data_IF_314321773849
#
_entry.id   IF_314321773849
#
_cell.length_a   1.000
_cell.length_b   1.000
_cell.length_c   1.000
_cell.angle_alpha   90.00
_cell.angle_beta   90.00
_cell.angle_gamma   90.00
#
_symmetry.space_group_name_H-M   'P 1'
#
loop_
_entity.id
_entity.type
_entity.pdbx_description
1 polymer ?
#
# COMPACT_ATOMS: atom_id res chain seq x y z
N UNK A 1 -39.99 -15.20 6.58
CA UNK A 1 -39.46 -14.42 5.30
C UNK A 1 -38.79 -12.96 6.01
N UNK A 2 -39.79 -12.43 6.57
CA UNK A 2 -39.57 -11.15 7.42
C UNK A 2 -38.67 -10.97 8.37
N UNK A 3 -38.11 -11.58 9.29
CA UNK A 3 -37.56 -11.62 10.79
C UNK A 3 -35.94 -12.15 10.36
N UNK A 4 -35.90 -12.57 9.00
CA UNK A 4 -34.40 -12.94 8.66
C UNK A 4 -34.10 -11.49 7.74
N UNK A 5 -34.84 -10.71 7.24
CA UNK A 5 -34.38 -9.95 6.28
C UNK A 5 -34.38 -8.67 7.15
N UNK A 6 -35.14 -8.41 8.30
CA UNK A 6 -35.05 -7.42 9.18
C UNK A 6 -33.41 -7.70 10.18
N UNK A 7 -32.86 -8.85 10.92
CA UNK A 7 -31.52 -9.09 10.58
C UNK A 7 -30.55 -8.65 9.71
N UNK A 8 -31.31 -8.98 9.11
CA UNK A 8 -29.85 -8.39 7.62
C UNK A 8 -29.51 -6.81 8.12
N UNK A 9 -30.73 -6.31 7.59
CA UNK A 9 -30.95 -5.07 7.49
C UNK A 9 -30.33 -4.43 9.11
N UNK A 10 -30.47 -5.30 10.02
CA UNK A 10 -29.52 -4.53 11.26
C UNK A 10 -28.31 -4.58 11.13
N UNK A 11 -27.64 -5.76 11.05
CA UNK A 11 -26.23 -6.33 10.80
C UNK A 11 -25.36 -5.43 9.91
N UNK A 12 -26.23 -5.05 8.69
CA UNK A 12 -25.84 -4.31 7.53
C UNK A 12 -25.59 -3.23 8.39
N UNK A 13 -26.35 -2.04 8.81
CA UNK A 13 -26.65 -0.95 9.38
C UNK A 13 -25.51 -1.24 10.57
N UNK A 14 -24.90 -2.25 11.35
CA UNK A 14 -24.26 -2.25 12.38
C UNK A 14 -22.76 -2.22 12.12
N UNK A 15 -22.40 -2.85 10.84
CA UNK A 15 -21.42 -2.96 9.92
C UNK A 15 -20.86 -1.38 9.32
N UNK A 16 -21.70 -1.19 8.74
CA UNK A 16 -21.67 0.69 8.04
C UNK A 16 -21.07 1.44 9.30
N UNK A 17 -22.01 1.57 10.54
CA UNK A 17 -21.22 2.18 11.72
C UNK A 17 -20.29 1.48 12.17
N UNK A 18 -19.49 0.80 12.04
CA UNK A 18 -18.49 0.17 12.14
C UNK A 18 -17.26 0.69 11.08
N UNK A 19 -17.97 1.60 10.45
CA UNK A 19 -17.05 1.57 8.95
C UNK A 19 -16.21 0.44 8.31
N UNK A 20 -17.24 -0.94 8.24
CA UNK A 20 -17.05 -1.67 7.28
C UNK A 20 -17.84 -2.21 5.91
N UNK A 21 -17.31 -1.27 5.08
CA UNK A 21 -19.20 -0.98 3.99
C UNK A 21 -18.68 -2.35 2.75
N UNK A 22 -17.51 -2.71 2.92
CA UNK A 22 -17.60 -3.92 1.92
C UNK A 22 -18.18 -5.19 2.60
N UNK A 23 -18.00 -5.66 3.76
CA UNK A 23 -18.61 -6.65 4.88
C UNK A 23 -19.59 -6.50 4.40
N UNK A 24 -20.53 -4.84 4.52
CA UNK A 24 -22.33 -4.97 4.32
C UNK A 24 -22.27 -5.17 3.41
N UNK A 25 -22.15 -4.87 2.56
CA UNK A 25 -22.20 -4.83 1.02
C UNK A 25 -22.38 -6.38 0.60
N UNK A 26 -21.35 -7.47 0.88
CA UNK A 26 -20.53 -8.42 0.70
C UNK A 26 -21.90 -9.64 1.39
N UNK A 27 -22.62 -9.33 2.68
CA UNK A 27 -23.41 -9.89 3.67
C UNK A 27 -24.83 -10.10 3.01
N UNK A 28 -25.26 -8.70 2.24
CA UNK A 28 -26.55 -8.51 1.59
C UNK A 28 -26.60 -9.53 0.39
N UNK A 29 -25.07 -9.04 -0.49
CA UNK A 29 -25.12 -10.55 -1.62
C UNK A 29 -25.41 -11.70 -1.46
N UNK A 30 -24.35 -12.59 -0.36
CA UNK A 30 -24.34 -13.47 0.36
C UNK A 30 -25.69 -14.14 0.62
N UNK A 31 -26.81 -13.21 1.51
CA UNK A 31 -27.98 -13.69 1.97
C UNK A 31 -29.22 -13.84 0.90
N UNK A 32 -28.83 -13.51 -0.40
CA UNK A 32 -29.86 -13.42 -1.64
C UNK A 32 -29.12 -15.10 -2.32
N UNK A 33 -28.05 -14.92 -1.74
CA UNK A 33 -27.80 -16.30 -2.67
C UNK A 33 -27.76 -17.83 -1.75
N UNK A 34 -27.21 -17.46 -0.54
CA UNK A 34 -27.23 -18.26 1.12
C UNK A 34 -28.48 -19.43 0.82
N UNK A 35 -29.44 -19.70 -0.20
CA UNK A 35 -30.63 -20.06 -0.02
C UNK A 35 -30.66 -21.37 -1.12
N UNK A 36 -29.41 -21.60 -1.50
CA UNK A 36 -28.47 -22.38 -2.79
C UNK A 36 -27.66 -22.83 -2.29
N UNK A 37 -26.72 -22.19 -1.64
CA UNK A 37 -24.94 -22.48 -1.52
C UNK A 37 -24.98 -23.72 -0.69
N UNK A 38 -24.25 -24.82 -0.49
CA UNK A 38 -23.53 -26.04 0.33
C UNK A 38 -23.03 -25.58 1.13
N UNK A 39 -21.72 -24.04 1.03
CA UNK A 39 -20.35 -23.66 1.59
C UNK A 39 -20.48 -23.44 2.73
N UNK A 40 -19.27 -23.97 3.81
CA UNK A 40 -19.77 -24.05 5.33
C UNK A 40 -19.86 -22.49 5.49
N UNK A 41 -20.11 -21.98 7.22
CA UNK A 41 -20.76 -20.48 7.47
C UNK A 41 -18.93 -20.40 7.78
N UNK A 42 -17.71 -20.88 8.05
CA UNK A 42 -16.37 -20.15 7.88
C UNK A 42 -16.02 -19.93 6.17
N UNK A 43 -15.96 -20.62 5.69
CA UNK A 43 -15.65 -20.21 4.14
C UNK A 43 -16.55 -18.76 4.01
N UNK A 44 -17.67 -18.71 4.29
CA UNK A 44 -18.39 -17.66 4.13
C UNK A 44 -18.01 -16.30 4.84
N UNK A 45 -17.42 -16.54 5.97
CA UNK A 45 -17.03 -15.62 7.01
C UNK A 45 -15.77 -15.14 6.51
N UNK A 46 -14.71 -15.95 5.97
CA UNK A 46 -13.44 -15.85 5.46
C UNK A 46 -13.81 -14.92 4.02
N UNK A 47 -14.39 -15.09 3.41
CA UNK A 47 -14.79 -14.34 2.25
C UNK A 47 -15.02 -13.01 2.48
N UNK A 48 -16.05 -12.90 3.58
CA UNK A 48 -16.90 -11.21 3.58
C UNK A 48 -15.58 -10.64 4.62
N UNK A 49 -15.14 -11.12 5.76
CA UNK A 49 -13.86 -10.64 6.33
C UNK A 49 -12.46 -10.34 5.17
N UNK A 50 -11.97 -11.01 4.07
CA UNK A 50 -10.86 -11.03 3.50
C UNK A 50 -11.09 -9.82 2.78
N UNK A 51 -12.14 -9.82 1.94
CA UNK A 51 -12.47 -9.09 0.81
C UNK A 51 -12.45 -7.51 1.57
N UNK A 52 -13.21 -7.19 3.14
CA UNK A 52 -12.55 -5.80 3.52
C UNK A 52 -11.41 -5.75 4.12
N UNK A 53 -10.45 -7.01 4.59
CA UNK A 53 -9.29 -6.37 4.72
C UNK A 53 -8.13 -5.93 3.50
N UNK A 54 -8.48 -6.85 2.28
CA UNK A 54 -7.86 -6.57 1.29
C UNK A 54 -8.58 -5.17 0.19
N UNK A 55 -9.64 -4.77 0.73
CA UNK A 55 -10.33 -3.16 0.27
C UNK A 55 -9.89 -2.15 0.74
N UNK A 56 -9.33 -2.73 2.16
CA UNK A 56 -8.47 -1.30 3.20
C UNK A 56 -6.84 -1.64 2.98
N UNK A 57 -6.55 -2.44 2.89
CA UNK A 57 -5.36 -2.72 2.39
C UNK A 57 -5.00 -1.80 0.79
N UNK A 58 -5.99 -2.07 -0.20
CA UNK A 58 -5.86 -2.01 -1.44
C UNK A 58 -5.75 0.47 -0.93
N UNK A 59 -7.00 0.59 -0.84
CA UNK A 59 -7.05 1.99 0.09
C UNK A 59 -5.60 2.32 0.21
N UNK A 60 -5.16 2.00 1.45
CA UNK A 60 -4.19 2.62 2.67
C UNK A 60 -3.24 2.54 1.20
N UNK A 61 -2.54 1.37 0.35
CA UNK A 61 -1.54 1.52 -0.37
C UNK A 61 -1.36 2.85 -1.15
N UNK A 62 -3.11 2.70 -1.84
CA UNK A 62 -3.31 4.15 -3.13
C UNK A 62 -3.26 5.48 -2.10
N UNK A 63 -3.68 5.61 -1.01
CA UNK A 63 -3.51 6.94 -0.45
C UNK A 63 -2.17 7.22 0.02
N UNK A 64 -1.05 6.41 0.78
CA UNK A 64 0.30 5.79 0.70
C UNK A 64 1.17 6.34 -0.86
N UNK A 65 0.80 5.88 -1.85
CA UNK A 65 1.65 6.31 -3.03
C UNK A 65 1.17 7.77 -3.33
N UNK A 66 0.07 8.31 -3.30
CA UNK A 66 -0.45 9.56 -3.62
C UNK A 66 0.26 10.90 -2.24
N UNK A 67 0.61 9.74 -1.53
CA UNK A 67 1.37 10.80 -0.24
C UNK A 67 2.66 10.79 -0.79
N UNK A 68 3.45 9.58 -1.37
CA UNK A 68 4.87 9.93 -1.31
C UNK A 68 5.25 10.36 -2.41
N UNK A 69 4.84 11.15 -3.25
CA UNK A 69 5.17 12.66 -4.12
C UNK A 69 6.52 11.98 -5.28
N UNK A 70 6.12 10.03 -5.78
CA UNK A 70 7.22 9.65 -6.58
C UNK A 70 7.06 10.60 -8.04
N UNK A 71 8.22 11.07 -8.01
CA UNK A 71 8.37 11.73 -9.63
C UNK A 71 8.39 10.69 -10.64
N UNK A 72 8.24 9.16 -10.43
CA UNK A 72 7.79 8.18 -11.37
C UNK A 72 6.94 7.16 -11.37
N UNK A 73 5.58 7.59 -10.44
CA UNK A 73 5.03 6.93 -10.19
C UNK A 73 4.18 5.25 -10.59
N UNK A 74 4.81 5.50 -12.22
CA UNK A 74 4.92 3.51 -12.55
C UNK A 74 5.80 3.01 -12.59
N UNK A 75 6.78 3.93 -12.30
CA UNK A 75 8.24 2.58 -12.05
C UNK A 75 7.96 1.62 -10.88
N UNK A 76 8.05 0.20 -11.53
CA UNK A 76 8.35 -0.93 -10.37
C UNK A 76 9.54 -1.78 -10.43
N UNK A 77 9.21 -2.71 -9.43
CA UNK A 77 11.10 -3.42 -9.30
C UNK A 77 11.19 -4.72 -10.21
N UNK A 78 10.07 -4.84 -10.60
CA UNK A 78 9.76 -5.85 -11.65
C UNK A 78 9.98 -5.80 -12.97
N UNK A 79 9.81 -4.35 -13.50
CA UNK A 79 10.11 -3.73 -15.01
C UNK A 79 11.63 -3.10 -14.75
N UNK A 80 12.76 -3.67 -13.63
CA UNK A 80 13.70 -3.29 -13.74
C UNK A 80 14.95 -4.11 -15.00
N UNK A 81 15.16 -3.64 -15.79
CA UNK A 81 16.21 -4.06 -16.75
C UNK A 81 17.50 -4.48 -16.30
N UNK A 82 17.84 -6.11 -16.07
CA UNK A 82 18.82 -6.47 -15.87
C UNK A 82 19.89 -7.49 -16.96
N UNK A 83 19.99 -6.54 -18.07
CA UNK A 83 20.78 -6.84 -18.87
C UNK A 83 22.04 -6.05 -18.48
N UNK A 84 22.94 -7.01 -18.93
CA UNK A 84 24.64 -6.89 -19.01
C UNK A 84 25.05 -5.06 -19.23
N UNK A 85 24.66 -4.61 -19.63
CA UNK A 85 24.33 -2.68 -19.81
C UNK A 85 24.67 -1.96 -19.09
N UNK A 86 23.38 -2.61 -17.92
CA UNK A 86 22.90 -1.69 -16.61
C UNK A 86 23.25 -2.29 -15.40
N UNK A 87 24.21 -3.04 -15.29
CA UNK A 87 25.23 -3.43 -14.44
C UNK A 87 24.57 -3.08 -12.74
N UNK A 88 22.91 -3.88 -12.95
CA UNK A 88 22.09 -3.85 -11.51
C UNK A 88 22.47 -5.61 -10.75
N UNK A 89 23.03 -5.33 -10.19
CA UNK A 89 22.69 -6.64 -9.30
C UNK A 89 21.24 -7.23 -8.88
N UNK A 90 20.92 -8.36 -9.40
CA UNK A 90 19.88 -8.88 -9.21
C UNK A 90 19.50 -9.14 -7.64
N UNK A 91 20.52 -9.97 -7.41
CA UNK A 91 21.09 -10.21 -5.90
C UNK A 91 20.29 -9.05 -5.08
N UNK A 92 21.24 -7.78 -5.27
CA UNK A 92 21.15 -6.71 -4.03
C UNK A 92 19.25 -6.45 -4.60
N UNK A 93 18.77 -6.36 -5.99
CA UNK A 93 17.62 -6.06 -5.61
C UNK A 93 16.52 -6.54 -4.95
N UNK A 94 16.84 -7.98 -4.85
CA UNK A 94 16.07 -8.91 -4.06
C UNK A 94 16.25 -8.96 -2.37
N UNK A 95 17.17 -8.53 -2.37
CA UNK A 95 18.02 -8.44 -0.63
C UNK A 95 17.12 -7.00 -0.28
N UNK A 96 17.02 -5.97 -1.06
CA UNK A 96 16.35 -4.92 -0.85
C UNK A 96 14.60 -4.93 -0.42
N UNK A 97 14.36 -6.16 -1.76
CA UNK A 97 12.87 -6.47 -1.58
C UNK A 97 12.13 -7.42 -0.26
N UNK A 98 13.23 -7.44 0.58
CA UNK A 98 13.07 -8.11 1.93
C UNK A 98 12.54 -6.61 2.88
N UNK A 99 12.68 -5.80 2.09
CA UNK A 99 12.48 -4.49 3.21
C UNK A 99 13.29 -4.83 4.47
N UNK A 100 14.11 -5.70 4.66
CA UNK A 100 14.89 -5.95 5.73
C UNK A 100 16.02 -4.71 6.64
N UNK A 101 16.20 -3.96 5.33
CA UNK A 101 17.05 -2.56 5.43
C UNK A 101 16.12 -1.78 6.24
N UNK A 102 14.82 -1.27 6.22
CA UNK A 102 13.72 -0.52 6.81
C UNK A 102 14.00 -0.97 8.54
N UNK A 103 14.03 -2.38 8.46
CA UNK A 103 13.19 -3.22 10.25
C UNK A 103 14.64 -3.15 10.70
N UNK A 104 16.30 -2.98 10.11
CA UNK A 104 17.09 -2.81 10.91
C UNK A 104 17.97 -1.62 10.89
N UNK A 105 17.38 -0.75 10.51
CA UNK A 105 17.32 0.98 10.57
C UNK A 105 18.49 1.41 9.33
N UNK A 106 19.03 0.62 8.33
CA UNK A 106 20.04 0.48 7.51
C UNK A 106 19.39 1.74 6.63
N UNK A 107 20.40 2.22 5.84
CA UNK A 107 20.43 3.55 4.75
C UNK A 107 20.25 2.87 3.54
N UNK A 108 19.92 3.06 2.17
CA UNK A 108 20.43 2.98 1.17
C UNK A 108 20.89 3.83 0.16
N UNK A 109 22.15 3.94 -0.38
CA UNK A 109 23.00 4.61 -1.27
C UNK A 109 23.36 4.26 -2.40
N UNK A 110 22.52 4.66 -3.31
CA UNK A 110 22.20 4.82 -4.77
C UNK A 110 23.20 5.62 -5.64
N UNK A 111 24.43 4.71 -5.90
CA UNK A 111 25.24 5.95 -7.18
C UNK A 111 25.53 5.34 -8.31
N UNK A 112 25.95 6.31 -9.09
CA UNK A 112 26.08 6.22 -10.63
C UNK A 112 25.87 7.00 -11.37
N UNK A 113 26.56 7.18 -12.94
CA UNK A 113 26.80 8.27 -13.65
C UNK A 113 25.20 8.64 -14.02
N UNK A 114 24.89 9.80 -14.78
CA UNK A 114 23.94 10.56 -14.92
C UNK A 114 23.60 9.88 -15.83
N UNK A 115 21.87 9.55 -16.24
CA UNK A 115 21.08 8.30 -17.11
C UNK A 115 21.38 7.14 -16.97
N UNK A 116 21.66 6.65 -16.17
CA UNK A 116 22.11 4.56 -14.98
C UNK A 116 20.83 4.38 -14.33
N UNK A 117 19.26 4.86 -14.41
CA UNK A 117 17.86 4.91 -14.04
C UNK A 117 18.27 4.70 -12.08
N UNK A 118 19.18 5.55 -12.04
CA UNK A 118 19.20 5.80 -9.95
C UNK A 118 18.19 6.37 -9.90
N UNK A 119 16.96 6.94 -10.23
CA UNK A 119 15.66 7.89 -10.22
C UNK A 119 14.50 6.86 -10.36
N UNK A 120 15.33 6.09 -11.26
CA UNK A 120 13.71 5.11 -11.72
C UNK A 120 13.82 4.01 -10.45
N UNK A 121 15.05 3.42 -10.34
CA UNK A 121 15.36 2.60 -9.34
C UNK A 121 14.47 3.12 -7.74
N UNK A 122 15.50 4.01 -7.69
CA UNK A 122 14.64 4.55 -6.26
C UNK A 122 13.18 4.65 -6.18
N UNK A 123 12.65 5.51 -7.44
CA UNK A 123 11.05 5.38 -7.20
C UNK A 123 9.87 3.76 -6.89
N UNK A 124 11.17 2.91 -8.07
CA UNK A 124 10.52 1.45 -7.75
C UNK A 124 10.45 0.83 -6.28
N UNK A 125 11.44 0.88 -5.68
CA UNK A 125 11.77 0.93 -4.38
C UNK A 125 10.93 1.73 -3.48
N UNK A 126 10.88 2.70 -3.38
CA UNK A 126 9.39 3.14 -3.05
C UNK A 126 8.22 2.85 -2.88
N UNK A 127 7.78 2.65 -4.10
CA UNK A 127 6.51 2.28 -4.08
C UNK A 127 6.49 0.62 -3.56
N UNK A 128 7.53 -0.31 -4.00
CA UNK A 128 7.43 -1.66 -3.65
C UNK A 128 7.29 -1.36 -2.17
N UNK A 129 7.84 -0.71 -1.27
CA UNK A 129 8.06 -0.63 0.21
C UNK A 129 6.72 -0.36 0.76
N UNK A 130 5.80 0.43 -0.23
CA UNK A 130 4.44 1.51 0.35
C UNK A 130 3.61 0.03 0.05
N UNK A 131 3.98 -1.03 -1.33
CA UNK A 131 3.12 -1.92 -1.53
C UNK A 131 3.34 -2.78 -0.29
N UNK A 132 4.54 -3.14 0.43
CA UNK A 132 4.43 -4.20 1.53
C UNK A 132 4.14 -3.13 2.72
N UNK A 133 3.18 -2.37 2.79
CA UNK A 133 2.84 -1.74 3.97
C UNK A 133 3.59 -0.33 4.54
N UNK A 134 4.59 -0.24 4.13
CA UNK A 134 5.56 1.12 4.62
C UNK A 134 4.55 1.99 4.33
N UNK A 135 5.63 3.63 5.12
CA UNK A 135 5.35 4.72 4.11
C UNK A 135 6.65 5.26 3.99
N UNK A 136 6.59 5.46 2.52
CA UNK A 136 7.95 6.39 1.73
C UNK A 136 7.18 7.93 1.81
N UNK A 137 8.06 9.26 1.57
CA UNK A 137 7.97 9.88 1.08
C UNK A 137 9.52 10.17 -0.30
N UNK A 138 9.12 10.96 -1.64
CA UNK A 138 10.18 11.09 -2.33
C UNK A 138 10.13 12.80 -2.23
N UNK A 139 11.67 13.26 -2.16
CA UNK A 139 11.75 14.31 -2.35
C UNK A 139 13.38 14.57 -2.91
N UNK A 140 13.72 15.65 -3.61
CA UNK A 140 14.59 16.20 -3.86
C UNK A 140 15.40 17.01 -2.67
N UNK A 141 16.55 17.00 -2.99
CA UNK A 141 17.75 17.87 -1.52
C UNK A 141 17.43 18.86 -1.48
N UNK A 142 17.04 19.61 -2.74
CA UNK A 142 16.98 21.44 -2.94
C UNK A 142 15.42 21.37 -2.27
N UNK A 143 14.42 20.77 -2.79
CA UNK A 143 12.89 20.92 -1.98
C UNK A 143 12.82 20.44 -0.61
N UNK A 144 13.94 19.87 0.11
CA UNK A 144 13.66 19.51 1.30
C UNK A 144 14.34 20.44 2.07
N UNK A 145 15.52 21.41 1.90
CA UNK A 145 16.31 22.46 2.27
C UNK A 145 15.41 23.73 2.50
N UNK A 146 14.52 23.81 0.72
CA UNK A 146 13.72 24.78 1.12
C UNK A 146 12.28 24.66 2.51
N UNK A 147 12.07 23.26 2.20
CA UNK A 147 11.08 22.60 3.47
C UNK A 147 11.18 22.95 4.80
N UNK A 148 12.71 22.42 5.14
CA UNK A 148 13.48 23.08 6.35
C UNK A 148 13.44 24.34 6.93
N UNK A 149 14.29 25.20 6.07
CA UNK A 149 14.37 26.54 5.83
C UNK A 149 13.08 27.24 6.72
N UNK A 150 11.66 26.72 5.88
CA UNK A 150 10.24 27.75 5.65
C UNK A 150 10.00 26.93 7.17
N UNK A 151 10.42 25.87 7.55
CA UNK A 151 10.03 25.13 9.06
C UNK A 151 10.48 26.13 9.88
N UNK A 152 11.92 26.09 9.76
CA UNK A 152 12.92 26.92 10.94
C UNK A 152 12.16 28.78 11.02
N UNK A 153 11.96 29.37 9.91
CA UNK A 153 10.95 30.44 9.73
C UNK A 153 10.08 30.58 10.71
N UNK A 154 9.13 29.61 10.52
CA UNK A 154 8.11 29.74 11.33
C UNK A 154 8.06 28.69 13.08
N UNK A 155 9.04 28.49 13.68
CA UNK A 155 9.42 28.11 14.72
C UNK A 155 8.81 26.21 14.92
N UNK A 156 8.20 25.80 13.88
CA UNK A 156 7.60 24.15 13.64
C UNK A 156 9.15 22.96 13.05
N UNK A 157 10.27 23.61 13.26
CA UNK A 157 11.47 22.48 13.72
C UNK A 157 10.91 21.80 14.98
N UNK A 158 10.93 19.97 14.72
CA UNK A 158 10.92 19.29 16.13
C UNK A 158 12.57 19.14 16.58
N UNK A 159 12.32 20.03 18.22
CA UNK A 159 13.39 19.94 18.93
C UNK A 159 14.01 18.38 18.98
#
# INVERSE_FOLDING_TARGET
MTHSTERIKLLTSYLRQMRLPVMANRLVDLYVGLLTDQRSTLDILEEIVSEEYLSRRHNTVQRNLKLAKLSQPQAHIQDIDYSPSCRINKETIHQLSTCQFIANNRNVIIQGATGTGKSYLTNALCRYVIEEGYTARYIRMYDLLSELSEADMNDRLPQ
#
